data_IF_463014612003
#
_entry.id   IF_463014612003
#
_cell.length_a   1.000
_cell.length_b   1.000
_cell.length_c   1.000
_cell.angle_alpha   90.00
_cell.angle_beta   90.00
_cell.angle_gamma   90.00
#
_symmetry.space_group_name_H-M   'P 1'
#
loop_
_entity.id
_entity.type
_entity.pdbx_description
1 polymer ?
#
# COMPACT_ATOMS: atom_id res chain seq x y z
N UNK A 1 -21.78 -60.97 -3.43
CA UNK A 1 -22.04 -59.89 -2.67
C UNK A 1 -21.55 -58.33 -2.17
N UNK A 2 -20.66 -58.01 -2.47
CA UNK A 2 -19.90 -56.82 -2.07
C UNK A 2 -20.41 -55.50 -2.54
N UNK A 3 -20.81 -54.61 -1.30
CA UNK A 3 -21.43 -53.03 -1.85
C UNK A 3 -20.17 -52.41 -2.05
N UNK A 4 -20.41 -51.81 -2.98
CA UNK A 4 -19.82 -50.66 -3.80
C UNK A 4 -20.71 -49.48 -3.28
N UNK A 5 -20.05 -48.80 -1.78
CA UNK A 5 -20.95 -47.33 -1.45
C UNK A 5 -20.58 -46.16 -2.50
N UNK A 6 -20.92 -45.53 -3.25
CA UNK A 6 -20.62 -44.25 -3.97
C UNK A 6 -20.92 -43.13 -2.80
N UNK A 7 -19.27 -42.65 -2.89
CA UNK A 7 -19.96 -41.48 -1.91
C UNK A 7 -20.53 -40.17 -2.23
N UNK A 8 -21.26 -39.82 -1.28
CA UNK A 8 -22.68 -38.63 -1.42
C UNK A 8 -22.04 -37.30 -2.00
N UNK A 9 -22.69 -36.70 -2.84
CA UNK A 9 -22.06 -35.16 -3.53
C UNK A 9 -22.13 -34.01 -2.45
N UNK A 10 -21.38 -33.52 -1.77
CA UNK A 10 -21.61 -32.26 -0.83
C UNK A 10 -22.81 -31.26 -0.86
N UNK A 11 -23.60 -31.12 0.06
CA UNK A 11 -24.56 -30.04 0.03
C UNK A 11 -23.81 -28.80 0.02
N UNK A 12 -24.63 -28.17 -1.21
CA UNK A 12 -24.28 -26.86 -1.45
C UNK A 12 -24.42 -26.02 -0.42
N UNK A 13 -23.85 -25.34 0.40
CA UNK A 13 -23.55 -24.50 1.93
C UNK A 13 -24.24 -23.30 1.23
N UNK A 14 -25.13 -23.10 2.28
CA UNK A 14 -26.44 -21.66 2.00
C UNK A 14 -25.13 -20.26 1.52
N UNK A 15 -25.52 -19.74 0.26
CA UNK A 15 -24.28 -18.42 -0.38
C UNK A 15 -24.26 -17.71 0.70
N UNK A 16 -23.63 -17.05 1.73
CA UNK A 16 -23.35 -15.84 2.56
C UNK A 16 -22.87 -15.02 1.31
N UNK A 17 -24.32 -14.46 0.92
CA UNK A 17 -24.21 -13.41 0.14
C UNK A 17 -23.86 -12.28 1.02
N UNK A 18 -22.37 -11.86 0.25
CA UNK A 18 -22.43 -10.44 1.47
C UNK A 18 -23.13 -9.58 0.49
N UNK A 19 -23.92 -9.35 1.21
CA UNK A 19 -25.55 -8.04 1.09
C UNK A 19 -24.55 -6.75 0.85
N UNK A 20 -24.13 -6.02 -0.04
CA UNK A 20 -23.66 -4.67 -0.65
C UNK A 20 -25.13 -3.78 -0.22
N UNK A 21 -25.33 -3.63 1.22
CA UNK A 21 -25.92 -2.53 1.62
C UNK A 21 -26.07 -1.55 0.72
N UNK A 22 -26.93 -1.11 0.25
CA UNK A 22 -27.15 0.36 -0.79
C UNK A 22 -26.72 1.37 0.14
N UNK A 23 -26.09 2.23 -0.21
CA UNK A 23 -26.12 3.77 0.62
C UNK A 23 -27.34 4.61 0.62
N UNK A 24 -27.81 5.34 1.91
CA UNK A 24 -28.75 5.88 1.77
C UNK A 24 -28.43 7.13 1.18
N UNK A 25 -29.87 7.36 0.75
CA UNK A 25 -30.06 9.01 -0.14
C UNK A 25 -30.56 10.06 1.19
N UNK A 26 -30.06 10.77 1.68
CA UNK A 26 -30.30 11.56 1.95
C UNK A 26 -30.51 13.08 1.74
N UNK A 27 -30.94 13.37 0.26
CA UNK A 27 -31.15 14.26 -0.53
C UNK A 27 -32.44 14.89 -0.07
N UNK A 28 -33.83 13.84 0.07
CA UNK A 28 -34.88 13.91 0.23
C UNK A 28 -35.37 14.29 1.50
N UNK A 29 -34.43 14.24 2.67
CA UNK A 29 -34.07 14.39 4.13
C UNK A 29 -33.92 16.54 4.08
N UNK A 30 -33.06 16.61 3.50
CA UNK A 30 -32.49 17.96 4.03
C UNK A 30 -32.94 19.04 2.85
N UNK A 31 -33.57 19.89 3.81
CA UNK A 31 -34.07 21.27 3.17
C UNK A 31 -33.23 22.34 4.17
N UNK A 32 -33.40 23.49 3.63
CA UNK A 32 -32.56 24.36 4.71
C UNK A 32 -33.10 24.99 6.22
N UNK A 33 -34.39 23.77 6.32
CA UNK A 33 -34.41 24.42 8.13
C UNK A 33 -33.93 23.37 8.46
N UNK A 34 -33.40 21.94 7.75
CA UNK A 34 -32.81 21.05 8.58
C UNK A 34 -30.93 21.25 8.58
N UNK A 35 -30.83 22.36 8.35
CA UNK A 35 -29.15 22.46 8.17
C UNK A 35 -28.99 23.79 9.76
N UNK A 36 -28.49 23.37 10.61
CA UNK A 36 -28.52 24.37 11.79
C UNK A 36 -26.89 24.38 12.00
N UNK A 37 -26.51 25.62 12.21
CA UNK A 37 -25.11 26.46 12.62
C UNK A 37 -25.18 26.50 13.89
N UNK A 38 -24.47 25.15 14.49
CA UNK A 38 -24.57 25.44 16.29
C UNK A 38 -24.07 26.44 16.76
N UNK A 39 -24.37 27.12 17.93
CA UNK A 39 -24.04 28.30 18.81
C UNK A 39 -23.53 27.54 20.12
N UNK A 40 -22.62 27.66 20.59
CA UNK A 40 -21.94 27.22 21.67
C UNK A 40 -21.32 25.78 21.80
N UNK A 41 -20.54 25.84 23.00
CA UNK A 41 -19.84 24.82 22.98
C UNK A 41 -20.63 23.75 23.90
N UNK A 42 -21.58 23.88 24.33
CA UNK A 42 -22.36 22.54 25.31
C UNK A 42 -23.41 22.31 24.19
N UNK A 43 -23.93 21.01 24.83
CA UNK A 43 -24.36 19.59 24.46
C UNK A 43 -26.03 20.44 24.29
N UNK A 44 -26.37 20.66 25.57
CA UNK A 44 -28.04 20.71 26.00
C UNK A 44 -27.89 22.13 25.19
N UNK A 45 -27.59 23.58 24.74
CA UNK A 45 -28.09 24.20 24.20
C UNK A 45 -27.75 23.67 22.85
N UNK A 46 -26.99 22.64 22.23
CA UNK A 46 -26.84 22.15 20.83
C UNK A 46 -28.37 21.53 20.60
N UNK A 47 -28.69 20.63 21.46
CA UNK A 47 -30.05 19.97 21.95
C UNK A 47 -31.15 21.19 21.54
N UNK A 48 -31.36 22.21 21.75
CA UNK A 48 -32.46 23.25 21.83
C UNK A 48 -32.47 23.40 20.59
N UNK A 49 -30.74 23.97 19.90
CA UNK A 49 -31.30 24.21 18.84
C UNK A 49 -31.45 23.41 17.78
N UNK A 50 -31.32 22.04 17.72
CA UNK A 50 -31.60 21.35 17.05
C UNK A 50 -33.14 20.85 16.89
N UNK A 51 -33.94 20.48 18.26
CA UNK A 51 -35.34 20.49 18.51
C UNK A 51 -36.32 21.63 17.85
N UNK A 52 -35.66 22.53 18.37
CA UNK A 52 -36.28 24.10 17.09
C UNK A 52 -36.54 23.92 16.22
N UNK A 53 -35.28 23.23 15.32
CA UNK A 53 -35.06 23.01 14.04
C UNK A 53 -36.19 22.02 13.46
N UNK A 54 -36.12 20.87 14.08
CA UNK A 54 -36.97 19.53 14.12
C UNK A 54 -38.44 19.60 14.48
N UNK A 55 -38.95 20.53 14.93
CA UNK A 55 -39.90 21.13 15.62
C UNK A 55 -41.01 21.89 14.44
N UNK A 56 -40.31 22.94 14.09
CA UNK A 56 -40.48 23.49 12.43
C UNK A 56 -40.55 23.17 11.19
N UNK A 57 -39.36 21.90 11.48
CA UNK A 57 -39.51 21.06 9.84
C UNK A 57 -40.94 19.55 9.96
N UNK A 58 -41.24 19.61 11.52
CA UNK A 58 -42.47 18.82 11.29
C UNK A 58 -43.38 19.31 11.34
N UNK A 59 -43.60 20.94 11.70
CA UNK A 59 -44.94 21.77 12.03
C UNK A 59 -45.32 21.48 13.24
N UNK A 60 -44.35 20.92 14.14
CA UNK A 60 -44.88 20.71 15.64
C UNK A 60 -45.19 21.93 16.23
N UNK A 61 -46.42 22.20 17.12
CA UNK A 61 -46.66 22.99 18.12
C UNK A 61 -46.11 22.36 19.77
N UNK A 62 -45.95 23.95 20.09
CA UNK A 62 -45.07 24.13 21.33
C UNK A 62 -45.28 22.87 22.43
N UNK A 63 -46.33 22.27 22.47
CA UNK A 63 -46.60 21.10 23.60
C UNK A 63 -45.56 19.76 23.25
N UNK A 64 -45.72 19.70 21.36
CA UNK A 64 -45.07 18.74 20.81
C UNK A 64 -44.08 19.19 20.99
N UNK A 65 -43.58 20.12 20.86
CA UNK A 65 -42.07 20.66 21.01
C UNK A 65 -41.41 19.92 22.12
N UNK A 66 -42.25 20.24 23.45
CA UNK A 66 -41.39 19.94 24.59
C UNK A 66 -41.05 18.18 24.79
N UNK A 67 -42.42 17.54 24.30
CA UNK A 67 -42.04 15.87 24.50
C UNK A 67 -41.13 15.76 23.27
N UNK A 68 -40.68 15.78 21.68
CA UNK A 68 -39.74 16.06 21.53
C UNK A 68 -38.07 16.35 22.25
N UNK A 69 -38.05 17.21 22.53
CA UNK A 69 -37.23 17.69 23.84
C UNK A 69 -37.24 16.51 24.65
N UNK A 70 -38.09 16.17 25.62
CA UNK A 70 -37.78 15.36 26.63
C UNK A 70 -37.84 14.06 25.94
N UNK A 71 -37.81 13.69 24.72
CA UNK A 71 -37.49 12.50 23.98
C UNK A 71 -36.34 12.09 23.88
N UNK A 72 -35.30 13.10 22.92
CA UNK A 72 -34.15 13.12 22.75
C UNK A 72 -33.42 13.12 24.00
N UNK A 73 -33.56 13.95 24.98
CA UNK A 73 -33.09 14.13 26.52
C UNK A 73 -32.86 12.54 26.95
N UNK A 74 -33.88 11.84 27.34
CA UNK A 74 -34.55 10.74 27.64
C UNK A 74 -33.52 9.57 27.14
N UNK A 75 -33.01 10.13 25.18
CA UNK A 75 -32.46 8.64 24.77
C UNK A 75 -30.72 8.63 25.16
N UNK A 76 -30.15 10.44 25.14
CA UNK A 76 -28.93 10.56 25.39
C UNK A 76 -28.60 10.23 26.99
N UNK A 77 -29.97 10.45 28.14
CA UNK A 77 -29.59 10.40 28.95
C UNK A 77 -29.22 8.27 29.39
N UNK A 78 -29.89 7.42 28.62
CA UNK A 78 -30.03 6.37 28.25
C UNK A 78 -28.64 5.69 28.19
N UNK A 79 -28.26 6.21 27.40
CA UNK A 79 -26.53 5.86 26.37
C UNK A 79 -26.34 7.41 25.80
N UNK A 80 -24.78 7.70 25.94
CA UNK A 80 -24.53 9.08 24.82
C UNK A 80 -24.19 8.57 24.17
N UNK A 81 -25.22 9.21 22.64
CA UNK A 81 -24.76 9.47 21.13
C UNK A 81 -23.88 9.50 20.42
N UNK A 82 -22.93 10.08 21.05
CA UNK A 82 -21.69 10.18 20.12
C UNK A 82 -21.46 8.67 20.14
N UNK A 83 -21.30 8.41 18.75
CA UNK A 83 -21.21 7.01 18.27
C UNK A 83 -19.33 7.37 17.54
N UNK A 84 -19.05 8.50 17.44
CA UNK A 84 -17.48 8.06 16.89
C UNK A 84 -16.61 9.50 17.60
N UNK A 85 -15.67 9.43 16.75
CA UNK A 85 -15.14 10.94 16.94
C UNK A 85 -15.09 12.24 16.06
N UNK A 86 -15.64 13.12 16.24
CA UNK A 86 -16.33 14.21 15.87
C UNK A 86 -17.80 14.21 15.49
N UNK A 87 -18.64 13.29 15.92
CA UNK A 87 -19.93 13.33 15.35
C UNK A 87 -20.95 12.53 16.13
N UNK A 88 -21.80 12.69 16.53
CA UNK A 88 -22.96 12.13 17.03
C UNK A 88 -24.75 11.88 16.73
N UNK A 89 -25.47 11.01 16.72
CA UNK A 89 -26.73 10.97 16.29
C UNK A 89 -27.34 10.46 17.32
N UNK A 90 -28.26 11.68 17.93
CA UNK A 90 -29.80 11.80 18.45
C UNK A 90 -30.74 11.12 18.16
N UNK A 91 -31.35 10.13 18.65
CA UNK A 91 -32.54 10.01 17.46
C UNK A 91 -33.41 9.91 18.54
N UNK A 92 -35.22 9.79 18.42
CA UNK A 92 -35.95 9.81 19.13
C UNK A 92 -37.06 8.90 18.26
N UNK A 93 -38.46 8.36 18.84
CA UNK A 93 -39.65 8.27 17.74
C UNK A 93 -40.66 8.91 18.46
N UNK A 94 -41.66 9.70 17.27
CA UNK A 94 -42.64 10.57 17.77
C UNK A 94 -43.69 9.98 16.87
N UNK A 95 -44.89 10.37 17.37
CA UNK A 95 -46.52 10.08 16.50
C UNK A 95 -46.62 11.18 15.47
N UNK A 96 -45.99 11.00 14.02
CA UNK A 96 -45.65 11.83 13.41
C UNK A 96 -45.64 10.92 12.27
N UNK A 97 -46.26 12.00 11.02
CA UNK A 97 -46.65 11.14 9.78
C UNK A 97 -45.85 11.31 9.10
N UNK A 98 -44.41 11.47 9.14
CA UNK A 98 -42.86 11.39 8.12
C UNK A 98 -42.58 10.12 8.75
N UNK A 99 -41.87 9.37 7.78
CA UNK A 99 -41.29 8.50 8.10
C UNK A 99 -39.65 8.48 9.11
N UNK A 100 -38.85 9.24 8.36
CA UNK A 100 -37.93 10.32 8.84
C UNK A 100 -37.54 11.94 8.60
N UNK A 101 -36.84 11.89 9.73
CA UNK A 101 -36.85 13.64 9.61
C UNK A 101 -35.41 13.61 10.02
N UNK A 102 -34.33 14.07 9.35
CA UNK A 102 -33.12 14.53 10.02
C UNK A 102 -32.75 15.92 9.89
N UNK A 103 -32.02 16.20 11.20
CA UNK A 103 -31.58 17.57 11.09
C UNK A 103 -30.31 17.58 11.29
N UNK A 104 -29.24 18.26 11.05
CA UNK A 104 -27.72 18.49 10.83
C UNK A 104 -27.36 19.48 11.63
N UNK A 105 -26.91 19.28 12.84
CA UNK A 105 -26.16 20.24 13.37
C UNK A 105 -24.85 20.64 12.93
N UNK A 106 -24.03 21.64 12.89
CA UNK A 106 -22.92 21.98 12.34
C UNK A 106 -22.14 22.98 13.69
N UNK A 107 -20.88 22.43 14.33
CA UNK A 107 -20.15 23.40 15.29
C UNK A 107 -18.48 23.01 14.42
N UNK A 108 -18.11 24.07 14.25
CA UNK A 108 -16.58 24.18 13.92
C UNK A 108 -15.73 24.11 15.30
N UNK A 109 -16.41 25.16 16.41
CA UNK A 109 -15.50 24.79 17.69
C UNK A 109 -15.64 23.72 18.07
N UNK A 110 -16.97 22.86 17.90
CA UNK A 110 -16.76 21.57 18.46
C UNK A 110 -18.09 21.47 20.01
N UNK A 111 -18.49 20.52 19.87
CA UNK A 111 -19.48 20.66 21.36
C UNK A 111 -19.11 19.74 22.05
N UNK A 112 -19.35 19.87 23.29
CA UNK A 112 -18.69 19.05 24.44
C UNK A 112 -19.89 17.95 24.82
N UNK A 113 -19.60 16.82 24.72
CA UNK A 113 -20.42 15.82 24.97
C UNK A 113 -19.90 14.48 26.23
N UNK A 114 -18.99 15.12 26.65
CA UNK A 114 -18.29 14.10 27.88
C UNK A 114 -17.83 13.08 27.94
N UNK A 115 -17.21 12.45 26.24
CA UNK A 115 -16.48 11.57 26.22
C UNK A 115 -15.28 12.06 25.83
N UNK A 116 -14.06 12.24 26.15
CA UNK A 116 -13.03 12.59 26.96
C UNK A 116 -12.04 12.00 25.39
N UNK A 117 -12.24 10.81 25.23
CA UNK A 117 -11.43 9.69 23.99
C UNK A 117 -12.21 10.01 23.20
N UNK A 118 -12.85 10.19 22.82
CA UNK A 118 -13.51 10.60 21.16
C UNK A 118 -13.02 12.03 21.26
N UNK A 119 -13.12 12.45 22.17
CA UNK A 119 -12.82 14.38 21.57
C UNK A 119 -13.98 15.16 21.16
N UNK A 120 -14.31 16.45 20.36
CA UNK A 120 -15.23 17.18 20.43
C UNK A 120 -16.25 16.45 19.26
N UNK A 121 -17.47 16.97 19.42
CA UNK A 121 -18.31 16.74 18.14
C UNK A 121 -18.45 18.05 17.38
N UNK A 122 -18.11 17.93 15.79
CA UNK A 122 -18.20 18.71 15.28
C UNK A 122 -19.75 18.69 14.84
N UNK A 123 -20.35 17.48 13.92
CA UNK A 123 -21.49 17.38 13.64
C UNK A 123 -22.19 16.30 14.59
N UNK A 124 -24.04 16.95 14.82
CA UNK A 124 -24.57 16.38 15.40
C UNK A 124 -26.03 16.00 14.21
N UNK A 125 -26.08 15.17 13.99
CA UNK A 125 -27.39 13.88 13.20
C UNK A 125 -28.63 13.94 14.42
N UNK A 126 -29.50 15.02 14.26
CA UNK A 126 -31.05 14.27 15.12
C UNK A 126 -31.67 14.07 14.21
N UNK A 127 -32.07 12.36 14.50
CA UNK A 127 -33.28 11.57 13.75
C UNK A 127 -34.39 11.57 14.51
N UNK A 128 -35.56 11.81 13.93
CA UNK A 128 -37.05 12.21 14.65
C UNK A 128 -37.80 11.18 13.46
N UNK A 129 -38.35 9.68 14.07
CA UNK A 129 -39.09 8.82 13.06
C UNK A 129 -40.46 8.86 13.23
N UNK A 130 -41.42 8.81 12.49
CA UNK A 130 -42.58 8.22 12.87
C UNK A 130 -42.60 6.28 12.97
N UNK A 131 -43.41 6.06 13.65
CA UNK A 131 -43.78 4.81 14.13
C UNK A 131 -43.33 3.68 13.05
N UNK A 132 -43.37 3.49 11.77
CA UNK A 132 -43.30 3.14 10.56
C UNK A 132 -41.55 3.65 9.75
N UNK A 133 -41.07 3.75 11.07
CA UNK A 133 -39.82 4.92 10.04
C UNK A 133 -38.65 4.57 10.58
N UNK A 134 -38.49 3.28 11.56
CA UNK A 134 -37.49 2.48 12.20
C UNK A 134 -36.28 1.84 10.86
N UNK A 135 -37.00 1.32 9.94
CA UNK A 135 -35.82 0.90 9.10
C UNK A 135 -35.13 1.66 8.57
N UNK A 136 -35.80 2.85 7.92
CA UNK A 136 -35.16 3.84 7.19
C UNK A 136 -34.20 4.81 7.98
N UNK A 137 -34.79 4.67 9.23
CA UNK A 137 -32.99 5.13 10.66
C UNK A 137 -32.34 4.45 10.33
N UNK A 138 -32.37 2.70 10.25
CA UNK A 138 -31.01 1.88 10.36
C UNK A 138 -30.67 2.22 9.20
N UNK A 139 -30.89 2.26 8.16
CA UNK A 139 -30.41 2.17 7.10
C UNK A 139 -29.49 3.38 6.73
N UNK A 140 -30.22 5.01 7.38
CA UNK A 140 -29.24 6.13 7.64
C UNK A 140 -28.45 5.72 8.37
N UNK A 141 -28.61 5.82 9.80
CA UNK A 141 -26.93 5.40 10.58
C UNK A 141 -25.83 4.36 10.15
N UNK A 142 -26.62 3.27 9.44
CA UNK A 142 -25.72 2.49 9.12
C UNK A 142 -24.79 3.08 7.97
N UNK A 143 -25.41 3.66 7.23
CA UNK A 143 -24.71 4.74 6.07
C UNK A 143 -23.80 5.64 6.60
N UNK A 144 -24.02 6.71 7.69
CA UNK A 144 -23.45 7.32 8.29
C UNK A 144 -22.33 6.67 9.21
N UNK A 145 -22.29 5.58 9.80
CA UNK A 145 -21.35 4.94 10.75
C UNK A 145 -20.49 4.22 9.74
N UNK A 146 -20.38 4.04 8.41
CA UNK A 146 -19.69 3.48 7.50
C UNK A 146 -19.00 5.15 6.93
N UNK A 147 -19.44 6.32 6.79
CA UNK A 147 -18.68 6.92 5.75
C UNK A 147 -18.05 8.10 7.25
N UNK A 148 -18.25 7.48 8.59
CA UNK A 148 -16.84 8.35 9.09
C UNK A 148 -15.73 7.49 10.03
N UNK A 149 -15.93 6.14 9.78
CA UNK A 149 -15.48 5.08 10.05
C UNK A 149 -14.02 4.64 9.62
N UNK A 150 -13.69 5.69 8.32
CA UNK A 150 -12.84 5.62 7.41
C UNK A 150 -11.43 6.25 7.61
N UNK A 151 -10.30 6.33 7.19
CA UNK A 151 -9.51 6.78 7.27
C UNK A 151 -9.30 8.11 7.04
N UNK A 152 -10.84 8.71 6.19
CA UNK A 152 -10.39 10.11 5.24
C UNK A 152 -12.18 10.96 6.54
N UNK A 153 -12.45 10.28 7.53
CA UNK A 153 -13.29 11.29 8.36
C UNK A 153 -12.79 11.99 8.45
N UNK A 154 -11.73 13.31 8.68
CA UNK A 154 -11.43 14.59 9.60
C UNK A 154 -12.06 15.41 8.01
N UNK A 155 -11.24 14.65 6.55
CA UNK A 155 -12.16 15.01 5.44
C UNK A 155 -13.38 15.50 4.80
N UNK A 156 -14.03 14.11 5.62
CA UNK A 156 -15.85 14.02 5.86
C UNK A 156 -16.15 15.48 6.61
N UNK A 157 -15.93 15.58 7.65
CA UNK A 157 -16.48 16.50 8.38
C UNK A 157 -15.85 17.88 7.94
N UNK A 158 -15.15 18.02 7.47
CA UNK A 158 -14.37 19.47 6.99
C UNK A 158 -15.96 19.70 5.80
N UNK A 159 -15.99 18.88 5.00
CA UNK A 159 -16.82 18.84 3.39
C UNK A 159 -18.31 19.20 4.42
N UNK A 160 -18.86 18.40 5.31
CA UNK A 160 -19.82 18.84 6.21
C UNK A 160 -19.79 20.21 6.66
N UNK A 161 -19.37 20.49 7.12
CA UNK A 161 -18.55 21.54 7.67
C UNK A 161 -19.35 23.29 6.80
N UNK A 162 -18.04 22.55 5.94
CA UNK A 162 -18.37 23.87 4.45
C UNK A 162 -19.84 23.58 3.72
N UNK A 163 -20.83 22.58 3.75
CA UNK A 163 -21.82 22.87 3.20
C UNK A 163 -22.85 23.43 3.30
N UNK A 164 -22.47 24.50 2.50
CA UNK A 164 -23.52 25.74 2.66
C UNK A 164 -25.21 25.56 2.19
N UNK A 165 -25.48 24.82 0.98
CA UNK A 165 -26.48 24.22 0.50
C UNK A 165 -27.36 23.15 0.82
N UNK A 166 -28.22 22.62 0.37
CA UNK A 166 -28.92 21.54 0.73
C UNK A 166 -28.44 20.31 -0.60
N UNK A 167 -28.35 20.30 -0.98
CA UNK A 167 -27.11 19.45 -2.31
C UNK A 167 -25.93 19.41 -2.09
N UNK A 168 -25.04 20.06 -1.54
CA UNK A 168 -23.60 19.69 -0.71
C UNK A 168 -23.99 19.52 0.33
N UNK A 169 -25.32 19.25 1.21
CA UNK A 169 -24.99 18.83 2.59
C UNK A 169 -25.40 17.29 2.09
N UNK A 170 -26.54 17.19 1.13
CA UNK A 170 -26.90 15.47 1.09
C UNK A 170 -25.65 15.34 0.39
N UNK A 171 -24.89 15.56 -0.84
CA UNK A 171 -23.75 15.35 -1.30
C UNK A 171 -22.84 14.79 -0.20
N UNK A 172 -22.61 15.27 0.50
CA UNK A 172 -21.40 15.43 1.64
C UNK A 172 -21.59 14.20 2.47
N UNK A 173 -22.85 13.93 2.34
CA UNK A 173 -23.38 12.68 3.49
C UNK A 173 -23.71 11.71 2.95
N UNK A 174 -24.59 11.91 1.74
CA UNK A 174 -24.48 10.14 0.57
C UNK A 174 -23.15 9.86 -0.28
N UNK A 175 -22.47 11.01 -0.53
CA UNK A 175 -21.11 10.44 -0.59
C UNK A 175 -20.45 9.30 -0.02
N UNK A 176 -20.08 8.19 -0.98
CA UNK A 176 -19.29 7.65 -1.14
C UNK A 176 -18.01 8.54 -1.28
N UNK A 177 -16.64 8.94 -0.73
CA UNK A 177 -15.92 9.09 -1.43
C UNK A 177 -15.85 8.11 -2.65
N UNK A 178 -16.64 8.65 -3.65
CA UNK A 178 -16.12 8.33 -4.90
C UNK A 178 -15.46 9.80 -5.33
N UNK A 179 -13.83 8.19 -5.55
CA UNK A 179 -13.38 9.82 -6.03
C UNK A 179 -13.00 9.99 -7.05
N UNK A 180 -14.01 11.07 -7.20
CA UNK A 180 -14.68 11.26 -8.44
C UNK A 180 -15.75 9.83 -8.98
N UNK A 181 -16.41 10.29 -9.83
CA UNK A 181 -15.79 9.13 -11.48
C UNK A 181 -14.55 9.35 -11.25
N UNK A 182 -13.73 8.20 -11.12
CA UNK A 182 -12.56 8.36 -11.53
C UNK A 182 -12.42 8.73 -12.84
N UNK A 183 -12.17 10.23 -13.15
CA UNK A 183 -12.22 10.79 -14.70
C UNK A 183 -10.37 10.14 -15.15
N UNK A 184 -10.45 9.43 -15.16
CA UNK A 184 -9.58 8.78 -16.28
C UNK A 184 -9.62 9.00 -17.36
N UNK A 185 -8.77 10.03 -18.34
CA UNK A 185 -8.60 10.72 -19.54
C UNK A 185 -9.51 9.93 -20.64
N UNK A 186 -10.76 10.51 -21.00
CA UNK A 186 -10.99 9.25 -22.39
C UNK A 186 -10.12 8.99 -23.05
N UNK A 187 -9.10 9.74 -23.26
CA UNK A 187 -8.16 9.60 -24.61
C UNK A 187 -7.43 7.90 -24.25
N UNK A 188 -7.28 7.35 -22.87
CA UNK A 188 -6.69 5.95 -22.64
C UNK A 188 -7.34 4.83 -23.08
N UNK A 189 -6.52 3.98 -23.38
CA UNK A 189 -7.71 2.91 -24.15
C UNK A 189 -8.48 2.33 -23.45
N UNK A 190 -9.62 1.51 -24.09
CA UNK A 190 -10.81 1.30 -23.03
C UNK A 190 -10.19 0.18 -21.89
N UNK A 191 -9.36 -0.56 -22.15
CA UNK A 191 -8.76 -1.23 -21.45
C UNK A 191 -8.14 -1.04 -20.02
N UNK A 192 -6.96 -0.52 -20.70
CA UNK A 192 -6.44 0.33 -19.43
C UNK A 192 -7.86 1.38 -18.67
N UNK A 193 -8.55 2.27 -19.01
CA UNK A 193 -9.50 2.94 -18.21
C UNK A 193 -10.17 1.37 -17.20
N UNK A 194 -10.59 0.60 -17.65
CA UNK A 194 -11.44 -0.56 -17.12
C UNK A 194 -10.05 -1.27 -15.63
N UNK A 195 -8.64 -1.36 -16.24
CA UNK A 195 -7.61 -2.12 -15.74
C UNK A 195 -7.63 -1.02 -14.14
N UNK A 196 -7.58 -0.11 -14.28
CA UNK A 196 -7.63 0.96 -13.61
C UNK A 196 -8.26 0.89 -12.30
N UNK A 197 -9.57 1.37 -13.10
CA UNK A 197 -11.03 1.22 -12.12
C UNK A 197 -11.07 -0.12 -11.04
N UNK A 198 -10.61 -1.16 -12.07
CA UNK A 198 -10.96 -2.49 -11.03
C UNK A 198 -9.19 -2.71 -9.91
N UNK A 199 -8.34 -2.57 -10.10
CA UNK A 199 -6.76 -1.69 -9.51
C UNK A 199 -7.33 -1.28 -8.35
N UNK A 200 -8.11 -0.24 -8.33
CA UNK A 200 -8.90 0.61 -6.94
C UNK A 200 -9.83 0.21 -6.10
N UNK A 201 -10.60 -0.99 -7.10
CA UNK A 201 -11.23 -1.57 -6.33
C UNK A 201 -10.76 -3.03 -5.58
N UNK A 202 -10.30 -3.45 -6.17
CA UNK A 202 -9.80 -4.76 -6.07
C UNK A 202 -8.74 -4.22 -4.90
N UNK A 203 -7.87 -3.10 -4.82
CA UNK A 203 -6.97 -2.73 -3.56
C UNK A 203 -8.24 -2.52 -2.43
N UNK A 204 -9.39 -2.12 -2.46
CA UNK A 204 -9.97 -1.60 -1.06
C UNK A 204 -10.98 -2.96 -1.20
N UNK A 205 -11.43 -3.89 -2.35
CA UNK A 205 -12.20 -4.79 -1.17
C UNK A 205 -11.39 -6.10 -0.99
N UNK A 206 -9.82 -6.25 -1.33
CA UNK A 206 -8.95 -7.23 -0.10
C UNK A 206 -8.41 -6.20 0.75
N UNK A 207 -8.25 -5.00 1.28
CA UNK A 207 -7.84 -4.09 1.76
C UNK A 207 -6.12 -4.47 1.94
N UNK A 208 -5.85 -3.81 0.90
CA UNK A 208 -4.40 -4.07 0.27
C UNK A 208 -3.64 -3.09 0.99
N UNK A 209 -2.26 -2.97 1.60
CA UNK A 209 -1.62 -1.91 1.96
C UNK A 209 -1.02 -1.25 1.30
N UNK A 210 -0.88 -1.29 -0.12
CA UNK A 210 -0.72 -0.39 -1.03
C UNK A 210 -0.48 -0.82 -2.51
N UNK A 211 -1.24 0.47 -2.99
CA UNK A 211 -1.06 0.15 -4.57
C UNK A 211 0.29 0.56 -5.26
N UNK A 212 0.96 -0.50 -6.26
CA UNK A 212 2.18 -0.19 -7.16
C UNK A 212 1.61 0.31 -8.07
N UNK A 213 1.92 1.40 -9.14
CA UNK A 213 1.32 2.03 -10.24
C UNK A 213 2.86 2.29 -10.94
N UNK A 214 3.29 1.02 -12.12
CA UNK A 214 4.15 2.13 -13.13
C UNK A 214 3.32 3.49 -13.84
N UNK A 215 3.74 4.58 -13.53
CA UNK A 215 3.20 5.74 -13.79
C UNK A 215 4.03 6.01 -15.23
N UNK A 216 5.11 5.09 -15.87
CA UNK A 216 5.99 5.46 -16.82
C UNK A 216 5.36 4.49 -18.04
N UNK A 217 4.70 4.00 -17.87
CA UNK A 217 3.28 3.04 -18.89
C UNK A 217 2.56 4.71 -19.90
N UNK A 218 2.62 5.72 -18.81
CA UNK A 218 1.47 6.70 -19.71
C UNK A 218 2.63 7.62 -20.11
N UNK A 219 2.30 8.43 -21.41
CA UNK A 219 2.58 9.34 -22.14
C UNK A 219 2.81 10.89 -21.55
N UNK A 220 1.77 10.76 -20.69
CA UNK A 220 0.96 12.37 -20.18
C UNK A 220 1.12 11.74 -18.25
N UNK A 221 2.06 11.31 -17.63
CA UNK A 221 1.72 10.57 -16.08
C UNK A 221 1.30 11.63 -15.16
N UNK A 222 1.07 12.96 -15.39
CA UNK A 222 0.74 14.33 -14.82
C UNK A 222 -1.08 14.00 -14.72
N UNK A 223 -1.62 13.28 -15.55
CA UNK A 223 -3.16 12.96 -15.93
C UNK A 223 -3.50 12.05 -14.95
N UNK A 224 -2.67 11.05 -14.42
CA UNK A 224 -2.97 10.47 -12.88
C UNK A 224 -3.00 10.56 -11.87
N UNK A 225 -2.99 12.28 -11.62
CA UNK A 225 -3.01 12.80 -10.46
C UNK A 225 -4.07 12.52 -9.86
N UNK A 226 -5.34 12.81 -10.16
CA UNK A 226 -6.74 12.35 -9.65
C UNK A 226 -6.61 11.10 -9.06
N UNK A 227 -6.19 9.97 -9.44
CA UNK A 227 -5.92 8.74 -9.16
C UNK A 227 -5.01 8.56 -7.69
N UNK A 228 -4.14 9.34 -7.81
CA UNK A 228 -2.78 9.44 -6.65
C UNK A 228 -3.14 10.11 -5.43
N UNK A 229 -3.02 9.05 -4.18
CA UNK A 229 -3.12 9.29 -3.25
C UNK A 229 -2.39 8.48 -2.18
N UNK A 230 -2.34 9.05 -1.08
CA UNK A 230 -1.43 8.20 0.39
C UNK A 230 -1.12 6.46 0.31
N UNK A 231 -2.15 5.84 -0.76
CA UNK A 231 -1.54 4.54 -0.69
C UNK A 231 -0.89 4.03 -1.88
N UNK A 232 -1.08 5.03 -2.82
CA UNK A 232 -0.29 4.68 -4.48
C UNK A 232 1.36 4.78 -4.08
N UNK A 233 2.02 3.94 -4.52
CA UNK A 233 3.71 3.93 -4.50
C UNK A 233 3.70 4.06 -6.15
N UNK A 234 4.19 4.92 -6.50
CA UNK A 234 4.71 5.12 -7.94
C UNK A 234 6.04 4.41 -8.48
N UNK A 235 6.40 3.65 -9.74
CA UNK A 235 7.27 3.49 -10.11
C UNK A 235 7.26 3.76 -11.59
N UNK A 236 8.88 3.83 -11.76
CA UNK A 236 9.35 3.84 -13.10
C UNK A 236 10.74 3.54 -13.91
N UNK A 237 10.52 2.82 -15.02
CA UNK A 237 12.33 2.81 -15.61
C UNK A 237 12.84 3.58 -16.19
N UNK A 238 13.93 3.89 -15.52
CA UNK A 238 15.03 5.16 -16.41
C UNK A 238 13.89 6.35 -16.65
N UNK A 239 13.04 6.63 -15.77
CA UNK A 239 12.18 8.17 -16.52
C UNK A 239 11.98 8.64 -15.26
N UNK A 240 12.13 10.03 -14.75
CA UNK A 240 11.88 10.56 -13.75
C UNK A 240 10.46 11.40 -14.18
N UNK A 241 9.55 11.08 -13.14
CA UNK A 241 8.25 11.21 -12.63
C UNK A 241 8.27 13.01 -12.85
N UNK A 242 6.97 13.46 -12.64
CA UNK A 242 6.60 14.98 -12.19
C UNK A 242 6.46 14.75 -10.81
N UNK A 243 7.17 15.82 -10.14
CA UNK A 243 6.95 16.32 -9.02
C UNK A 243 5.56 16.69 -8.29
N UNK A 244 4.72 17.18 -9.31
CA UNK A 244 3.47 17.78 -8.82
C UNK A 244 2.45 15.78 -8.62
N UNK A 245 3.27 14.72 -9.06
CA UNK A 245 2.77 13.72 -8.93
C UNK A 245 2.92 12.66 -8.06
N UNK A 246 4.75 13.01 -7.67
CA UNK A 246 5.33 12.05 -6.52
C UNK A 246 5.08 13.01 -5.25
N UNK A 247 4.88 13.88 -5.06
CA UNK A 247 4.47 14.69 -3.43
C UNK A 247 3.15 14.09 -3.20
N UNK A 248 1.88 13.75 -4.02
CA UNK A 248 0.94 13.27 -3.94
C UNK A 248 0.92 11.91 -3.21
N UNK A 249 1.68 10.87 -3.51
CA UNK A 249 2.19 9.80 -3.72
C UNK A 249 2.42 9.29 -2.35
N UNK A 250 2.65 8.16 -2.04
CA UNK A 250 3.04 7.54 -0.69
C UNK A 250 4.62 7.06 -1.00
N UNK A 251 5.21 7.18 -2.18
CA UNK A 251 6.60 7.14 -2.32
C UNK A 251 6.63 7.23 -3.72
N UNK A 252 7.81 7.52 -4.27
CA UNK A 252 7.97 6.73 -5.74
C UNK A 252 9.64 5.94 -5.85
N UNK A 253 9.20 4.97 -6.66
CA UNK A 253 10.53 4.02 -6.67
C UNK A 253 11.01 4.30 -8.46
N UNK A 254 12.26 4.71 -8.49
CA UNK A 254 12.89 4.90 -9.32
C UNK A 254 13.31 3.43 -9.82
N UNK A 255 13.23 2.54 -10.67
CA UNK A 255 14.62 1.57 -11.66
C UNK A 255 15.02 2.15 -12.42
N UNK A 256 16.61 2.15 -12.17
CA UNK A 256 17.10 2.31 -12.95
C UNK A 256 17.83 1.62 -14.53
N UNK A 257 16.54 0.68 -15.30
CA UNK A 257 16.41 0.03 -15.81
C UNK A 257 15.22 0.07 -17.15
N UNK A 258 15.09 0.17 -17.98
CA UNK A 258 14.12 0.79 -19.00
C UNK A 258 13.68 -0.80 -19.58
N UNK A 259 14.09 -1.80 -20.31
CA UNK A 259 13.93 -3.18 -20.94
C UNK A 259 13.52 -4.05 -19.55
N UNK A 260 13.01 -4.35 -18.71
CA UNK A 260 12.49 -4.91 -17.45
C UNK A 260 11.25 -5.84 -17.94
N UNK A 261 11.36 -7.06 -17.86
CA UNK A 261 9.52 -7.43 -17.93
C UNK A 261 8.57 -7.22 -16.82
N UNK A 262 7.25 -7.37 -16.72
CA UNK A 262 6.57 -7.00 -15.80
C UNK A 262 7.01 -7.76 -14.30
N UNK A 263 7.30 -9.00 -14.62
CA UNK A 263 7.53 -9.86 -13.79
C UNK A 263 8.67 -9.25 -12.80
N UNK A 264 9.69 -8.56 -13.10
CA UNK A 264 11.55 -8.17 -13.09
C UNK A 264 10.78 -6.90 -12.73
N UNK A 265 9.90 -6.27 -13.61
CA UNK A 265 10.08 -4.38 -12.86
C UNK A 265 9.48 -4.69 -11.56
N UNK A 266 8.15 -5.54 -11.47
CA UNK A 266 7.58 -5.53 -9.65
C UNK A 266 8.12 -6.11 -9.31
N UNK A 267 8.86 -7.29 -9.23
CA UNK A 267 9.81 -7.20 -7.98
C UNK A 267 11.15 -6.57 -7.46
N UNK A 268 11.80 -6.06 -8.54
CA UNK A 268 12.75 -4.74 -8.11
C UNK A 268 11.79 -3.74 -7.59
N UNK A 269 10.51 -3.59 -7.94
CA UNK A 269 10.13 -2.24 -7.47
C UNK A 269 9.80 -2.07 -6.35
N UNK A 270 9.42 -3.52 -5.98
CA UNK A 270 8.71 -4.40 -4.96
C UNK A 270 10.18 -3.91 -3.58
N UNK A 271 10.99 -4.39 -3.96
CA UNK A 271 12.27 -4.46 -3.11
C UNK A 271 12.30 -2.99 -3.34
N UNK A 272 12.76 -2.20 -3.72
CA UNK A 272 13.09 -0.75 -3.46
C UNK A 272 11.87 0.48 -2.12
N UNK A 273 10.70 -0.04 -2.48
CA UNK A 273 9.31 -0.15 -1.80
C UNK A 273 9.64 -0.51 -0.26
N UNK A 274 10.14 -1.36 -0.27
CA UNK A 274 10.52 -2.43 1.12
C UNK A 274 11.86 -1.67 1.75
N UNK A 275 12.62 -1.94 0.80
CA UNK A 275 13.81 -0.81 1.75
C UNK A 275 13.57 0.52 2.02
N UNK A 276 13.02 1.30 1.72
CA UNK A 276 12.35 2.61 1.73
C UNK A 276 11.20 2.61 2.91
N UNK A 277 10.43 1.39 2.85
CA UNK A 277 9.44 1.48 4.46
C UNK A 277 8.45 2.16 3.34
N UNK A 278 7.94 2.30 2.29
CA UNK A 278 6.67 2.32 1.70
C UNK A 278 5.78 1.21 1.75
N UNK A 279 6.37 0.13 2.12
CA UNK A 279 5.44 -1.44 2.63
C UNK A 279 6.20 -1.93 3.79
N UNK A 280 5.43 -2.78 4.42
CA UNK A 280 5.73 -3.59 5.39
C UNK A 280 5.55 -5.42 4.82
N UNK A 281 5.16 -5.67 3.97
CA UNK A 281 4.96 -6.60 2.89
C UNK A 281 3.46 -7.21 3.51
N UNK A 282 2.61 -6.04 3.61
CA UNK A 282 1.12 -6.95 3.50
C UNK A 282 0.88 -6.97 2.29
N UNK A 283 -0.63 -7.23 1.51
CA UNK A 283 -0.68 -7.25 0.22
C UNK A 283 -0.62 -5.99 -0.53
N UNK A 284 -0.29 -6.73 -1.44
CA UNK A 284 0.28 -5.17 -2.96
C UNK A 284 -1.14 -5.60 -4.12
N UNK A 285 -1.57 -4.55 -4.20
CA UNK A 285 -1.92 -4.77 -5.83
C UNK A 285 -1.24 -3.59 -6.67
N UNK A 286 -0.30 -4.23 -7.91
CA UNK A 286 0.31 -3.66 -8.59
C UNK A 286 -1.05 -3.13 -10.33
N UNK A 287 -0.67 -2.45 -10.95
CA UNK A 287 -0.63 -2.72 -12.09
C UNK A 287 0.63 -2.24 -13.35
N UNK A 288 1.18 -2.85 -14.23
CA UNK A 288 1.68 -2.43 -15.36
C UNK A 288 1.62 -2.45 -16.59
N UNK A 289 2.18 -2.20 -17.27
CA UNK A 289 2.44 -1.92 -19.09
C UNK A 289 3.98 -2.05 -19.45
N UNK A 290 3.89 -1.59 -21.12
CA UNK A 290 4.88 -1.09 -21.79
C UNK A 290 5.04 0.39 -21.77
N UNK A 291 6.55 0.92 -21.51
CA UNK A 291 6.65 2.28 -21.08
C UNK A 291 6.46 3.13 -22.56
N UNK A 292 5.47 3.73 -21.85
CA UNK A 292 5.07 4.97 -23.08
C UNK A 292 3.74 4.57 -23.85
N UNK A 293 3.54 3.57 -23.72
CA UNK A 293 2.28 3.02 -24.51
C UNK A 293 0.81 3.49 -24.48
N UNK A 294 0.75 3.74 -23.06
CA UNK A 294 -0.66 4.68 -22.72
C UNK A 294 -1.68 3.22 -22.30
N UNK A 295 -0.95 2.15 -22.27
CA UNK A 295 -1.69 0.79 -22.00
C UNK A 295 -1.24 -0.01 -21.00
N UNK A 296 -2.04 0.10 -19.74
CA UNK A 296 -1.83 -0.70 -19.40
C UNK A 296 -2.28 -2.39 -19.55
N UNK A 297 -1.57 -3.43 -18.76
CA UNK A 297 -2.00 -5.14 -19.72
C UNK A 297 -1.98 -6.10 -18.21
N UNK A 298 -1.84 -5.41 -17.39
CA UNK A 298 -1.36 -6.45 -16.37
C UNK A 298 -1.56 -5.80 -15.05
N UNK A 299 -2.57 -6.83 -13.82
CA UNK A 299 -2.65 -6.35 -12.85
C UNK A 299 -2.16 -7.50 -11.92
N UNK A 300 -1.85 -7.18 -10.61
CA UNK A 300 -1.08 -8.16 -9.86
C UNK A 300 -1.36 -8.32 -8.35
N UNK A 301 -1.55 -9.11 -7.63
CA UNK A 301 -2.08 -9.38 -6.62
C UNK A 301 -1.10 -10.08 -5.48
N UNK A 302 -0.05 -9.47 -4.82
CA UNK A 302 1.33 -10.70 -4.21
C UNK A 302 1.43 -9.71 -3.07
N UNK A 303 1.46 -11.25 -1.88
CA UNK A 303 1.80 -10.58 -0.27
C UNK A 303 3.15 -11.03 -0.37
N UNK A 304 4.12 -9.85 -0.86
CA UNK A 304 5.66 -10.05 -0.92
C UNK A 304 6.37 -10.40 0.74
N UNK A 305 7.41 -11.23 0.53
CA UNK A 305 7.84 -11.79 1.93
C UNK A 305 9.10 -10.51 2.20
N UNK A 306 9.01 -9.37 2.47
CA UNK A 306 9.55 -8.25 2.59
C UNK A 306 10.78 -8.56 3.66
N UNK A 307 10.64 -9.24 4.81
CA UNK A 307 11.12 -9.95 5.92
C UNK A 307 12.70 -10.06 5.51
N UNK A 308 12.66 -10.75 4.67
CA UNK A 308 14.43 -10.94 3.84
C UNK A 308 15.11 -9.64 3.68
N UNK A 309 14.46 -8.49 3.70
CA UNK A 309 14.85 -6.98 3.65
C UNK A 309 15.74 -6.92 4.42
N UNK A 310 15.40 -7.40 5.84
CA UNK A 310 15.65 -7.08 7.11
C UNK A 310 16.53 -7.61 8.11
N UNK A 311 17.99 -7.98 8.06
CA UNK A 311 18.80 -8.64 8.59
C UNK A 311 18.50 -8.17 9.97
N UNK A 312 18.44 -8.85 10.91
CA UNK A 312 18.69 -8.53 12.55
C UNK A 312 19.60 -9.32 12.95
N UNK A 313 20.51 -9.18 13.68
CA UNK A 313 20.98 -9.93 14.97
C UNK A 313 20.69 -10.23 15.69
N UNK A 314 21.15 -10.99 16.91
CA UNK A 314 20.37 -11.92 18.18
C UNK A 314 20.01 -10.60 18.68
N UNK A 315 20.41 -9.32 18.38
CA UNK A 315 20.16 -7.98 19.71
C UNK A 315 19.52 -6.92 18.98
N UNK A 316 18.79 -7.52 18.07
CA UNK A 316 18.25 -6.34 17.25
C UNK A 316 18.87 -5.72 16.25
N UNK A 317 19.78 -5.27 16.12
CA UNK A 317 20.71 -4.47 15.32
C UNK A 317 20.78 -5.29 13.52
N UNK A 318 20.55 -4.32 12.70
CA UNK A 318 20.44 -4.60 11.52
C UNK A 318 21.98 -5.20 11.00
N UNK A 319 21.78 -6.10 10.55
CA UNK A 319 23.57 -6.55 10.01
C UNK A 319 23.32 -5.87 8.39
N UNK A 320 22.23 -5.43 7.87
CA UNK A 320 23.08 -5.10 6.23
C UNK A 320 22.19 -4.06 6.10
N UNK A 321 22.21 -2.72 6.05
CA UNK A 321 21.83 -1.24 5.20
C UNK A 321 21.02 -1.62 4.46
N UNK A 322 19.26 -1.39 4.18
CA UNK A 322 18.63 -1.39 3.37
C UNK A 322 19.34 -0.76 1.87
N UNK A 323 20.39 0.29 2.14
CA UNK A 323 20.73 1.27 0.80
C UNK A 323 21.65 0.05 -0.05
N UNK A 324 22.34 -0.73 1.20
CA UNK A 324 23.43 -1.68 1.05
C UNK A 324 23.05 -2.78 0.12
N UNK A 325 21.84 -3.44 -0.04
CA UNK A 325 21.14 -4.05 -0.56
C UNK A 325 20.51 -4.14 -2.04
N UNK A 326 19.83 -2.47 -1.77
CA UNK A 326 19.69 -1.77 -3.00
C UNK A 326 20.08 -1.35 -3.99
N UNK A 327 21.25 -1.46 -3.15
CA UNK A 327 22.55 -1.08 -4.30
C UNK A 327 23.69 -2.23 -5.00
N UNK A 328 23.36 -3.16 -3.94
CA UNK A 328 23.79 -4.34 -4.54
C UNK A 328 23.19 -4.81 -5.97
N UNK A 329 21.80 -5.36 -5.53
CA UNK A 329 20.53 -5.48 -6.25
C UNK A 329 20.77 -4.92 -7.68
N UNK A 330 21.05 -3.24 -8.08
CA UNK A 330 21.07 -2.56 -8.78
C UNK A 330 21.79 -3.34 -10.06
N UNK A 331 23.57 -3.16 -9.01
CA UNK A 331 24.76 -3.68 -9.28
C UNK A 331 24.19 -5.23 -10.45
N UNK A 332 23.60 -5.80 -9.50
CA UNK A 332 23.29 -6.68 -10.11
C UNK A 332 22.52 -7.42 -11.29
N UNK A 333 21.80 -6.51 -11.35
CA UNK A 333 20.91 -6.59 -12.40
C UNK A 333 21.53 -5.79 -13.91
N UNK A 334 21.97 -4.42 -13.72
CA UNK A 334 22.79 -3.77 -14.44
C UNK A 334 23.93 -4.49 -15.22
N UNK A 335 24.46 -5.34 -14.42
CA UNK A 335 25.98 -6.26 -15.38
C UNK A 335 24.87 -7.78 -15.71
N UNK A 336 24.04 -7.92 -15.26
CA UNK A 336 22.81 -9.11 -15.87
C UNK A 336 22.41 -8.75 -17.44
N UNK A 337 22.08 -7.65 -17.62
CA UNK A 337 21.37 -6.86 -18.90
C UNK A 337 22.90 -6.50 -19.69
N UNK A 338 23.69 -5.73 -19.17
CA UNK A 338 24.75 -5.36 -20.25
C UNK A 338 26.01 -6.57 -20.38
N UNK A 339 26.03 -7.12 -19.60
CA UNK A 339 27.32 -7.89 -19.52
C UNK A 339 28.61 -6.75 -19.20
N UNK A 340 29.77 -7.51 -19.49
CA UNK A 340 31.49 -6.58 -19.38
C UNK A 340 31.70 -6.69 -20.59
N UNK A 341 32.08 -5.70 -21.69
CA UNK A 341 32.82 -5.74 -22.87
C UNK A 341 32.36 -6.48 -23.73
N UNK A 342 30.87 -6.29 -23.80
CA UNK A 342 29.71 -7.46 -24.50
C UNK A 342 30.38 -8.74 -24.32
N UNK A 343 30.41 -9.48 -23.00
CA UNK A 343 30.43 -10.75 -22.92
C UNK A 343 29.40 -10.70 -21.36
N UNK A 344 29.18 -11.74 -21.31
CA UNK A 344 28.22 -12.34 -19.84
C UNK A 344 28.80 -12.05 -18.80
N UNK A 345 28.66 -11.37 -18.15
CA UNK A 345 29.70 -11.61 -16.66
C UNK A 345 28.38 -12.50 -15.55
N UNK A 346 29.19 -13.38 -14.43
CA UNK A 346 28.53 -13.90 -13.41
C UNK A 346 29.35 -13.56 -12.16
N UNK A 347 28.47 -12.98 -11.45
CA UNK A 347 28.73 -12.20 -9.70
C UNK A 347 28.48 -12.60 -8.69
N UNK A 348 29.44 -13.15 -7.51
CA UNK A 348 28.49 -13.23 -6.54
C UNK A 348 29.17 -12.18 -5.52
N UNK A 349 28.24 -11.65 -4.71
CA UNK A 349 28.24 -10.86 -3.69
C UNK A 349 27.38 -11.57 -2.78
N UNK A 350 28.62 -11.54 -1.19
CA UNK A 350 28.28 -11.58 -0.01
C UNK A 350 28.48 -10.16 1.00
N UNK A 351 26.94 -10.25 1.76
CA UNK A 351 26.24 -8.84 2.55
C UNK A 351 26.40 -9.29 3.71
N UNK A 352 26.78 -8.18 4.33
CA UNK A 352 26.96 -8.85 6.14
C UNK A 352 27.70 -9.50 6.97
N UNK A 353 27.46 -10.25 8.18
CA UNK A 353 27.57 -11.03 8.94
C UNK A 353 29.02 -11.25 8.45
N UNK A 354 30.22 -10.09 8.34
CA UNK A 354 31.71 -10.49 8.21
C UNK A 354 32.41 -10.99 9.16
N UNK A 355 32.01 -10.89 10.29
CA UNK A 355 32.93 -11.77 11.09
C UNK A 355 32.52 -13.68 10.93
N UNK A 356 31.50 -13.94 10.59
CA UNK A 356 31.27 -15.54 10.49
C UNK A 356 31.49 -15.65 8.93
N UNK A 357 31.23 -14.59 8.21
CA UNK A 357 31.39 -15.33 6.83
C UNK A 357 33.37 -15.14 6.80
N UNK A 358 33.88 -14.34 7.16
CA UNK A 358 35.33 -14.60 7.00
C UNK A 358 35.88 -15.62 7.11
N UNK A 359 36.22 -16.77 8.38
CA UNK A 359 36.68 -17.86 8.52
C UNK A 359 36.21 -19.00 7.18
N UNK A 360 35.13 -18.32 6.74
CA UNK A 360 34.46 -19.75 5.44
C UNK A 360 35.11 -18.88 4.19
N UNK A 361 36.14 -17.77 3.69
CA UNK A 361 36.65 -17.39 2.81
C UNK A 361 38.14 -17.46 2.36
N UNK A 362 38.38 -17.49 1.41
CA UNK A 362 39.77 -17.74 1.24
C UNK A 362 39.98 -16.83 0.02
N UNK A 363 41.23 -15.72 0.14
CA UNK A 363 41.39 -15.01 -1.25
C UNK A 363 41.81 -16.04 -2.32
N UNK A 364 41.42 -15.22 -4.08
CA UNK A 364 42.14 -16.12 -4.73
C UNK A 364 43.46 -15.32 -5.88
N UNK A 365 42.91 -14.15 -5.94
CA UNK A 365 43.75 -13.02 -6.18
C UNK A 365 44.32 -12.15 -5.31
N UNK A 366 44.78 -10.98 -6.00
CA UNK A 366 45.35 -9.50 -5.28
C UNK A 366 43.60 -8.80 -4.74
N UNK A 367 43.24 -8.62 -3.84
CA UNK A 367 42.18 -7.89 -3.50
C UNK A 367 42.21 -6.59 -4.09
N UNK A 368 41.97 -6.15 -5.04
CA UNK A 368 41.73 -4.62 -5.05
C UNK A 368 41.58 -3.79 -4.49
N UNK A 369 40.86 -4.12 -3.20
CA UNK A 369 39.95 -3.07 -2.00
C UNK A 369 41.09 -3.63 -0.70
N UNK A 370 42.47 -4.00 -0.83
CA UNK A 370 43.12 -3.87 0.12
C UNK A 370 44.34 -2.67 0.01
N UNK A 371 44.00 -2.12 1.27
CA UNK A 371 45.51 -0.63 1.66
C UNK A 371 44.50 0.64 1.39
N UNK A 372 43.40 0.48 0.73
CA UNK A 372 42.50 1.76 0.53
C UNK A 372 41.43 2.32 2.20
N UNK A 373 41.23 3.27 2.38
CA UNK A 373 40.39 4.14 3.32
C UNK A 373 38.88 3.42 3.20
N UNK A 374 38.26 3.05 3.92
CA UNK A 374 37.05 2.32 3.82
C UNK A 374 36.20 3.63 3.51
N UNK A 375 35.99 4.90 3.64
CA UNK A 375 35.30 6.38 2.55
C UNK A 375 35.30 5.53 1.43
N UNK A 376 36.63 5.16 1.02
CA UNK A 376 37.08 4.72 -0.83
C UNK A 376 36.46 3.85 -1.44
N UNK A 377 35.79 2.90 -0.40
CA UNK A 377 35.57 1.31 -1.02
C UNK A 377 34.36 1.23 -0.41
N UNK A 378 33.31 2.20 -0.13
CA UNK A 378 32.06 2.19 -0.12
C UNK A 378 30.90 1.32 -1.13
N UNK A 379 30.38 0.72 -1.50
CA UNK A 379 29.79 0.00 -2.61
C UNK A 379 28.78 1.51 -2.93
N UNK A 380 28.19 1.91 -2.03
CA UNK A 380 27.57 3.31 -2.02
C UNK A 380 27.84 4.51 -2.41
N UNK A 381 29.48 4.54 -2.80
CA UNK A 381 30.32 5.58 -3.66
C UNK A 381 29.82 5.44 -5.22
N UNK A 382 28.80 6.47 -6.23
CA UNK A 382 28.70 6.01 -7.15
C UNK A 382 29.77 6.03 -8.04
N UNK A 383 31.05 6.45 -7.06
CA UNK A 383 32.06 7.13 -8.66
C UNK A 383 33.13 5.50 -8.10
N UNK A 384 32.28 4.76 -7.28
CA UNK A 384 32.90 3.19 -7.45
C UNK A 384 32.10 2.09 -8.18
N UNK A 385 31.39 2.56 -9.07
CA UNK A 385 30.22 1.76 -9.77
C UNK A 385 31.67 1.06 -11.27
N UNK A 386 31.99 1.71 -11.83
CA UNK A 386 32.62 1.00 -12.73
C UNK A 386 34.00 0.10 -12.43
N UNK A 387 34.20 0.41 -11.28
CA UNK A 387 35.48 -0.11 -10.22
C UNK A 387 34.61 -1.61 -9.95
N UNK A 388 33.76 -1.40 -9.36
CA UNK A 388 33.19 -2.79 -8.89
C UNK A 388 32.53 -3.69 -10.54
N UNK A 389 31.69 -3.10 -11.25
CA UNK A 389 31.85 -3.51 -12.77
C UNK A 389 33.20 -4.71 -13.11
N UNK A 390 34.55 -3.79 -13.16
CA UNK A 390 35.34 -4.11 -13.76
C UNK A 390 36.06 -5.59 -12.85
N UNK A 391 35.96 -5.81 -11.75
CA UNK A 391 36.35 -6.08 -10.78
C UNK A 391 35.06 -7.41 -10.46
N UNK A 392 34.19 -7.30 -11.15
CA UNK A 392 32.59 -8.45 -11.53
C UNK A 392 33.35 -9.32 -12.49
N UNK A 393 34.15 -9.20 -13.68
CA UNK A 393 34.64 -10.36 -14.37
C UNK A 393 35.77 -11.10 -13.96
N UNK A 394 36.50 -11.02 -12.55
CA UNK A 394 37.51 -11.86 -11.93
C UNK A 394 36.51 -13.07 -11.02
N UNK A 395 37.30 -13.93 -11.04
CA UNK A 395 36.48 -14.90 -10.08
C UNK A 395 36.61 -14.45 -9.11
N UNK A 396 35.59 -15.06 -8.14
CA UNK A 396 35.16 -15.33 -6.84
C UNK A 396 34.12 -14.22 -6.50
N UNK A 397 33.98 -14.15 -5.51
CA UNK A 397 32.93 -13.40 -4.79
C UNK A 397 33.49 -12.06 -4.56
N UNK A 398 32.58 -10.91 -4.38
CA UNK A 398 33.05 -9.99 -3.30
C UNK A 398 32.26 -10.18 -2.08
N UNK A 399 33.11 -9.51 -1.10
CA UNK A 399 32.76 -9.31 0.28
C UNK A 399 32.46 -8.54 0.64
N UNK A 400 30.80 -7.70 0.94
CA UNK A 400 30.74 -6.37 1.76
C UNK A 400 30.11 -6.26 3.23
N UNK A 401 30.85 -5.60 4.17
CA UNK A 401 29.85 -5.35 4.82
C UNK A 401 28.86 -4.58 5.03
N UNK A 402 28.27 -4.74 6.26
CA UNK A 402 26.12 -4.62 6.64
C UNK A 402 26.78 -2.62 6.29
N UNK A 403 26.81 -2.15 6.50
CA UNK A 403 27.28 -0.42 6.10
C UNK A 403 27.82 -0.35 4.89
N UNK A 404 27.96 -1.52 3.51
CA UNK A 404 28.62 -0.98 2.39
C UNK A 404 30.01 -1.24 2.13
N UNK A 405 30.85 -1.32 3.27
CA UNK A 405 32.23 -1.34 3.00
C UNK A 405 32.80 -2.71 2.04
N UNK A 406 33.02 -2.44 0.90
CA UNK A 406 34.10 -3.89 0.06
C UNK A 406 35.12 -4.14 1.10
N UNK A 407 35.19 -5.23 1.16
CA UNK A 407 35.89 -6.26 2.44
C UNK A 407 37.46 -6.75 1.33
N UNK A 408 36.70 -7.74 0.69
CA UNK A 408 37.25 -8.07 -0.73
C UNK A 408 36.62 -8.18 -2.41
N UNK A 409 37.07 -8.33 -2.87
CA UNK A 409 36.82 -9.11 -4.27
C UNK A 409 37.87 -9.92 -4.72
N UNK A 410 37.72 -11.29 -5.57
CA UNK A 410 38.30 -12.20 -5.92
C UNK A 410 38.37 -13.52 -4.86
N UNK A 411 37.42 -13.46 -4.09
CA UNK A 411 37.51 -14.32 -2.86
C UNK A 411 36.42 -15.56 -2.93
N UNK A 412 37.22 -16.53 -2.87
CA UNK A 412 36.38 -17.64 -2.83
C UNK A 412 35.56 -18.39 -1.41
N UNK A 413 34.45 -18.80 -2.11
CA UNK A 413 33.53 -19.49 -0.73
C UNK A 413 33.55 -20.94 -0.37
N UNK A 414 34.12 -20.56 0.80
CA UNK A 414 34.43 -22.33 1.24
C UNK A 414 33.34 -22.89 2.67
N UNK A 415 31.82 -23.07 2.68
CA UNK A 415 31.03 -23.79 3.20
C UNK A 415 31.59 -24.80 3.90
N UNK A 416 30.77 -25.20 5.32
CA UNK A 416 31.02 -26.23 5.75
C UNK A 416 30.27 -27.39 4.95
N UNK A 417 31.22 -28.56 4.53
CA UNK A 417 30.69 -29.21 4.06
C UNK A 417 29.38 -29.92 4.63
N UNK A 418 28.53 -29.95 5.82
CA UNK A 418 27.44 -30.58 6.35
C UNK A 418 26.51 -29.84 6.02
N UNK A 419 26.42 -28.24 5.36
CA UNK A 419 25.21 -27.78 5.59
C UNK A 419 24.59 -28.45 4.26
N UNK A 420 24.02 -29.29 4.18
CA UNK A 420 22.85 -29.65 3.50
C UNK A 420 21.62 -28.64 2.87
N UNK A 421 21.53 -27.82 1.57
CA UNK A 421 20.79 -26.74 0.77
C UNK A 421 19.88 -27.88 0.11
N UNK A 422 18.53 -27.09 -0.01
CA UNK A 422 17.57 -27.66 -1.03
C UNK A 422 17.95 -26.69 -2.41
N UNK A 423 18.08 -27.03 -3.18
CA UNK A 423 18.10 -26.30 -4.61
C UNK A 423 17.35 -26.50 -5.50
N UNK A 424 16.49 -25.91 -6.46
CA UNK A 424 16.14 -25.67 -7.57
C UNK A 424 17.03 -26.70 -8.96
N UNK A 425 16.52 -27.57 -9.21
CA UNK A 425 17.09 -28.16 -10.81
C UNK A 425 17.56 -27.04 -11.55
N UNK A 426 18.90 -27.25 -12.09
CA UNK A 426 19.22 -26.68 -13.00
C UNK A 426 20.46 -25.67 -12.31
N UNK A 427 20.50 -25.09 -10.83
CA UNK A 427 21.40 -24.70 -10.55
C UNK A 427 22.83 -25.51 -10.71
N UNK A 428 23.86 -24.11 -11.08
CA UNK A 428 25.24 -24.71 -10.99
C UNK A 428 25.91 -24.56 -9.47
N UNK A 429 27.39 -24.45 -9.28
CA UNK A 429 28.18 -24.66 -8.00
C UNK A 429 27.86 -23.74 -7.48
N UNK A 430 28.06 -22.41 -7.87
CA UNK A 430 27.90 -21.28 -7.46
C UNK A 430 26.03 -21.07 -6.79
N UNK A 431 25.48 -21.21 -7.07
CA UNK A 431 24.54 -21.28 -6.08
C UNK A 431 24.41 -22.11 -5.30
N UNK A 432 24.49 -23.08 -5.42
CA UNK A 432 24.87 -24.10 -4.20
C UNK A 432 25.57 -23.68 -3.09
N UNK A 433 27.06 -23.15 -3.45
CA UNK A 433 27.71 -22.25 -2.49
C UNK A 433 27.20 -21.12 -1.28
N UNK A 434 26.56 -20.19 -2.43
CA UNK A 434 25.22 -19.26 -2.19
C UNK A 434 24.38 -19.46 -1.18
N UNK A 435 24.14 -20.88 -1.46
CA UNK A 435 23.04 -20.98 -0.53
C UNK A 435 23.08 -21.71 0.84
N UNK A 436 24.81 -22.62 0.68
CA UNK A 436 25.28 -22.85 1.67
C UNK A 436 25.83 -21.91 2.74
N UNK A 437 26.35 -20.97 2.31
CA UNK A 437 27.31 -20.01 3.21
C UNK A 437 25.85 -19.05 3.60
N UNK A 438 25.27 -18.88 2.73
CA UNK A 438 24.01 -18.07 3.38
C UNK A 438 23.05 -18.71 4.82
N UNK A 439 22.90 -19.83 4.65
CA UNK A 439 22.49 -20.94 6.02
C UNK A 439 23.53 -21.00 7.01
N UNK A 440 24.53 -20.99 7.10
CA UNK A 440 25.49 -21.04 7.82
C UNK A 440 26.07 -20.06 8.70
N UNK A 441 25.73 -18.40 7.58
CA UNK A 441 25.72 -17.26 8.35
C UNK A 441 24.65 -16.67 8.61
N UNK A 442 24.24 -15.03 8.65
CA UNK A 442 22.68 -14.44 8.54
C UNK A 442 23.25 -13.58 7.51
N UNK A 443 24.63 -13.78 6.69
CA UNK A 443 24.47 -13.06 5.40
C UNK A 443 23.38 -13.00 4.14
N UNK A 444 23.31 -12.25 3.95
CA UNK A 444 22.40 -12.02 2.70
C UNK A 444 23.80 -12.15 1.05
N UNK A 445 23.47 -13.19 0.26
CA UNK A 445 24.09 -13.90 -0.85
C UNK A 445 23.41 -13.46 -2.30
N UNK A 446 23.71 -12.30 -3.07
CA UNK A 446 23.15 -12.08 -4.32
C UNK A 446 24.10 -13.14 -5.51
N UNK A 447 23.80 -13.76 -6.32
CA UNK A 447 24.16 -14.63 -6.96
C UNK A 447 23.86 -14.15 -8.84
N UNK A 448 24.45 -13.53 -9.69
CA UNK A 448 24.25 -13.07 -10.66
C UNK A 448 24.77 -14.75 -11.72
N UNK A 449 24.13 -15.45 -12.10
CA UNK A 449 24.58 -16.66 -13.28
C UNK A 449 24.91 -15.87 -14.34
N UNK A 450 26.43 -16.21 -15.17
CA UNK A 450 26.72 -16.20 -16.24
C UNK A 450 25.75 -16.57 -17.20
N UNK A 451 25.52 -17.46 -16.99
CA UNK A 451 24.41 -18.27 -18.66
C UNK A 451 22.98 -18.03 -19.07
N UNK A 452 22.52 -17.67 -17.60
CA UNK A 452 20.90 -17.15 -17.44
C UNK A 452 21.18 -15.56 -17.50
N UNK A 453 21.62 -14.97 -16.95
CA UNK A 453 21.52 -13.49 -16.81
C UNK A 453 20.45 -13.87 -15.39
N UNK A 454 20.41 -14.51 -14.68
CA UNK A 454 19.64 -14.64 -13.52
C UNK A 454 20.11 -14.17 -12.35
N UNK A 455 19.81 -12.85 -11.91
CA UNK A 455 19.92 -12.40 -10.64
C UNK A 455 19.36 -13.43 -9.03
N UNK A 456 19.76 -13.92 -8.51
CA UNK A 456 19.10 -14.50 -7.59
C UNK A 456 19.66 -14.31 -5.67
N UNK A 457 18.72 -14.19 -5.27
CA UNK A 457 18.94 -13.44 -3.31
C UNK A 457 19.03 -14.50 -2.45
N UNK A 458 20.02 -15.13 -1.97
CA UNK A 458 20.26 -16.24 -0.90
C UNK A 458 19.92 -16.15 0.27
N UNK A 459 19.07 -16.16 1.02
CA UNK A 459 18.93 -15.89 2.58
C UNK A 459 18.70 -17.46 3.49
N UNK A 460 19.57 -18.08 4.78
CA UNK A 460 19.31 -19.08 5.02
C UNK A 460 19.06 -19.96 4.73
N UNK A 461 19.92 -20.26 3.35
CA UNK A 461 19.89 -21.61 2.50
C UNK A 461 18.58 -21.32 1.48
N UNK A 462 17.57 -20.40 1.41
CA UNK A 462 16.56 -20.40 0.53
C UNK A 462 16.76 -19.14 -0.41
N UNK A 463 16.02 -19.53 -1.50
CA UNK A 463 16.21 -18.56 -2.55
C UNK A 463 15.07 -17.84 -2.16
N UNK A 464 15.21 -16.32 -1.68
CA UNK A 464 13.91 -15.54 -1.29
C UNK A 464 13.65 -14.28 -2.13
N UNK A 465 14.10 -14.36 -3.67
CA UNK A 465 14.10 -13.29 -4.41
C UNK A 465 15.14 -13.96 -5.84
N UNK A 466 14.66 -13.81 -7.11
CA UNK A 466 15.30 -13.93 -8.52
C UNK A 466 14.20 -13.19 -8.91
N UNK A 467 15.15 -12.64 -10.59
CA UNK A 467 15.40 -11.89 -11.16
C UNK A 467 15.80 -11.97 -12.53
N UNK A 468 15.06 -12.03 -13.48
CA UNK A 468 16.14 -12.07 -14.59
C UNK A 468 15.34 -10.99 -15.82
N UNK A 469 16.53 -10.46 -15.98
CA UNK A 469 16.10 -9.18 -16.61
C UNK A 469 16.50 -9.71 -18.14
N UNK A 470 16.00 -8.79 -19.08
CA UNK A 470 16.33 -9.15 -20.58
C UNK A 470 17.48 -8.96 -21.04
N UNK A 471 18.36 -9.85 -21.49
CA UNK A 471 19.71 -9.35 -22.41
C UNK A 471 19.54 -8.42 -23.23
N UNK A 472 20.46 -7.73 -23.46
CA UNK A 472 20.68 -6.45 -24.53
C UNK A 472 21.40 -7.65 -25.90
N UNK A 473 20.52 -7.44 -26.66
CA UNK A 473 20.88 -8.34 -28.04
C UNK A 473 22.20 -7.71 -28.65
N UNK A 474 23.25 -8.46 -28.19
CA UNK A 474 24.22 -8.01 -28.63
C UNK A 474 24.65 -8.28 -30.18
N UNK A 475 24.46 -7.52 -30.97
CA UNK A 475 24.32 -7.52 -32.92
C UNK A 475 25.91 -7.73 -33.27
N UNK A 476 26.13 -9.07 -33.45
CA UNK A 476 27.42 -8.72 -33.91
C UNK A 476 27.44 -8.32 -34.99
N UNK A 477 28.31 -7.67 -35.31
CA UNK A 477 28.34 -6.66 -36.50
C UNK A 477 28.84 -7.97 -37.65
N UNK A 478 28.53 -8.11 -38.65
CA UNK A 478 28.68 -9.15 -38.97
C UNK A 478 30.31 -8.78 -40.19
N UNK A 479 31.18 -9.24 -39.76
CA UNK A 479 32.41 -9.31 -40.90
C UNK A 479 31.90 -9.81 -42.17
#
# INVERSE_FOLDING_TARGET
MSNTETPAAPTPEPNRETSTVAWYDFAPLIKPAQMVRLKGSDKRLAFEQLVASAARALGLGASQQVDLSAAVQAREAALSTQLGPGWAAPHCVMDVPERLTLVVGRSRAGIDFGRTELGRVHLVFLFVSGPDGHDEYLRAISSLARAFRDSDRDTRISRVLAADTPARLAAALSERVERGRLVVSRKLPAVTRALIRHLLKFAEDIEAEVILLFADVFTKPEELAPLITRRVVLASRATSLPESLVSRAKGYVRLAHDQLSHESAFQLAMLHAGARGLTRGGLVVSACGDKGSDDLDSIRIERPDLMFLRVMDKEGREIVMPEVLERSLEIAVELAEQGREGSPVGLVMVLGDYEQVKPLTQQLTINPFRGYPENERSLLDPALEETVKEFAAIDGAFIVAGNGVIQSAGTYLSPPAEVRVELVSGLGTRHRVAAALSKATEAIVIVLSQSTGRVTVYRQGREVMAVTPPRARIEYGGS
#
